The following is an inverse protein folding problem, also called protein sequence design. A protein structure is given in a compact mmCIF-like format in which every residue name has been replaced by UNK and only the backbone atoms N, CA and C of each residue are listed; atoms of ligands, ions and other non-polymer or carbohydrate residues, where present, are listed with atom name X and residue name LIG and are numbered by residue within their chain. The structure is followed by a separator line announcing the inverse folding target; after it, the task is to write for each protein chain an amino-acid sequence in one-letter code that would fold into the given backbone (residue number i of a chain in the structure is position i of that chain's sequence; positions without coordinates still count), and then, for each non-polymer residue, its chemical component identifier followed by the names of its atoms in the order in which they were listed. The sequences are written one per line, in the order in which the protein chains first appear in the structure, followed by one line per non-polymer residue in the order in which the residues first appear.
data_IF_106760991420
#
_entry.id   IF_106760991420
#
_cell.length_a   1.000
_cell.length_b   1.000
_cell.length_c   1.000
_cell.angle_alpha   90.00
_cell.angle_beta   90.00
_cell.angle_gamma   90.00
#
_symmetry.space_group_name_H-M   'P 1'
#
loop_
_entity.id
_entity.type
_entity.pdbx_description
1 polymer ?
#
# COMPACT_ATOMS: atom_id res chain seq x y z
N UNK A 1 -1.80 32.47 -14.64
CA UNK A 1 -3.00 32.40 -14.22
C UNK A 1 -4.22 32.64 -14.96
N UNK A 2 -4.35 31.85 -16.05
CA UNK A 2 -5.52 31.92 -17.05
C UNK A 2 -6.76 32.28 -17.08
N UNK A 3 -7.29 32.99 -17.06
CA UNK A 3 -8.66 33.36 -16.15
C UNK A 3 -9.81 33.11 -17.03
N UNK A 4 -10.94 32.35 -16.82
CA UNK A 4 -11.90 31.90 -17.21
C UNK A 4 -13.50 32.23 -16.67
N UNK A 5 -14.13 32.48 -17.56
CA UNK A 5 -15.54 32.68 -17.30
C UNK A 5 -16.41 31.39 -17.62
N UNK A 6 -17.64 31.29 -17.42
CA UNK A 6 -18.44 30.58 -17.80
C UNK A 6 -19.13 30.50 -19.43
N UNK A 7 -18.75 31.34 -20.18
CA UNK A 7 -19.33 31.72 -21.27
C UNK A 7 -18.15 32.15 -22.19
N UNK A 8 -17.21 32.01 -22.38
CA UNK A 8 -16.23 32.27 -23.29
C UNK A 8 -14.95 31.67 -23.67
N UNK A 9 -14.64 30.91 -22.26
CA UNK A 9 -13.00 31.01 -21.93
C UNK A 9 -12.65 29.40 -21.89
N UNK A 10 -12.42 28.91 -23.41
CA UNK A 10 -11.87 27.19 -23.28
C UNK A 10 -10.38 26.99 -22.15
N UNK A 11 -10.68 26.75 -21.25
CA UNK A 11 -9.16 26.33 -20.73
C UNK A 11 -8.95 25.09 -21.17
N UNK A 12 -7.78 25.13 -21.58
CA UNK A 12 -6.62 24.10 -22.15
C UNK A 12 -7.15 22.73 -22.03
N UNK A 13 -6.66 21.87 -22.98
CA UNK A 13 -6.75 20.15 -22.13
C UNK A 13 -5.98 19.56 -21.05
N UNK A 14 -6.77 19.41 -19.93
CA UNK A 14 -6.58 18.70 -18.98
C UNK A 14 -6.17 19.70 -17.79
N UNK A 15 -7.30 20.95 -17.78
CA UNK A 15 -7.47 22.61 -17.01
C UNK A 15 -9.17 21.99 -17.06
N UNK A 16 -9.30 22.82 -15.42
CA UNK A 16 -10.79 22.88 -15.58
C UNK A 16 -11.36 24.52 -14.64
N UNK A 17 -12.14 24.65 -15.39
CA UNK A 17 -12.54 26.53 -14.82
C UNK A 17 -12.43 26.05 -12.90
N UNK A 18 -12.00 26.84 -12.14
CA UNK A 18 -12.35 26.83 -10.93
C UNK A 18 -13.07 28.58 -10.69
N UNK A 19 -14.25 28.03 -9.96
CA UNK A 19 -15.44 29.40 -9.36
C UNK A 19 -15.18 29.25 -7.94
N UNK A 20 -14.12 30.09 -7.41
CA UNK A 20 -13.78 30.57 -6.49
C UNK A 20 -14.98 31.52 -5.36
N UNK A 21 -16.15 31.35 -5.08
CA UNK A 21 -16.76 32.67 -4.74
C UNK A 21 -16.43 33.60 -3.63
N UNK A 22 -15.16 33.55 -3.47
CA UNK A 22 -14.37 34.46 -2.49
C UNK A 22 -12.93 35.63 -3.49
N UNK A 23 -13.16 34.84 -4.18
CA UNK A 23 -11.84 35.76 -5.28
C UNK A 23 -12.71 36.02 -6.74
N UNK A 24 -13.14 37.33 -7.05
CA UNK A 24 -13.67 37.81 -8.01
C UNK A 24 -13.14 37.59 -9.53
N UNK A 25 -12.87 36.68 -9.51
CA UNK A 25 -11.72 36.55 -10.43
C UNK A 25 -11.56 34.60 -10.89
N UNK A 26 -12.25 33.83 -11.76
CA UNK A 26 -12.40 32.54 -12.34
C UNK A 26 -10.71 32.21 -12.54
N UNK A 27 -10.07 31.12 -12.93
CA UNK A 27 -8.88 30.53 -13.10
C UNK A 27 -8.98 29.18 -13.53
N UNK A 28 -8.08 29.23 -14.67
CA UNK A 28 -7.92 27.67 -15.02
C UNK A 28 -7.21 27.31 -13.95
N UNK A 29 -7.31 25.93 -13.58
CA UNK A 29 -6.68 24.98 -12.79
C UNK A 29 -6.09 23.86 -13.68
N UNK A 30 -4.99 23.69 -13.64
CA UNK A 30 -4.52 22.45 -13.63
C UNK A 30 -5.35 20.93 -12.82
N UNK A 31 -5.77 19.70 -13.71
CA UNK A 31 -5.79 18.95 -13.67
C UNK A 31 -4.69 17.96 -12.09
N UNK A 32 -5.31 16.67 -11.45
CA UNK A 32 -3.97 16.25 -11.31
C UNK A 32 -3.05 15.29 -12.55
N UNK A 33 -1.96 15.38 -12.02
CA UNK A 33 -0.84 14.50 -12.95
C UNK A 33 -0.41 13.54 -12.38
N UNK A 34 0.12 12.09 -12.91
CA UNK A 34 1.23 11.50 -12.64
C UNK A 34 2.65 11.14 -13.13
N UNK A 35 3.27 12.24 -12.59
CA UNK A 35 4.71 12.79 -13.40
C UNK A 35 5.53 11.58 -13.38
N UNK A 36 6.08 10.84 -13.89
CA UNK A 36 7.89 9.96 -13.84
C UNK A 36 8.67 11.19 -13.53
N UNK A 37 9.71 10.45 -12.78
CA UNK A 37 10.80 11.22 -12.82
C UNK A 37 11.88 10.94 -13.42
N UNK A 38 11.99 11.55 -15.04
CA UNK A 38 12.66 10.63 -15.84
C UNK A 38 13.57 12.19 -16.52
N UNK A 39 14.06 12.15 -17.73
CA UNK A 39 14.99 13.26 -18.00
C UNK A 39 14.00 14.20 -19.25
N UNK A 40 12.58 13.24 -19.28
CA UNK A 40 12.00 13.64 -20.10
C UNK A 40 10.57 14.28 -19.45
N UNK A 41 10.47 13.81 -18.55
CA UNK A 41 9.01 14.15 -17.67
C UNK A 41 7.87 14.29 -18.26
N UNK A 42 7.68 12.39 -18.29
CA UNK A 42 6.14 11.92 -19.09
C UNK A 42 5.24 12.32 -17.74
N UNK A 43 4.29 13.57 -17.83
CA UNK A 43 3.30 13.55 -17.26
C UNK A 43 1.60 12.82 -17.67
N UNK A 44 0.98 12.24 -16.97
CA UNK A 44 -0.36 12.08 -17.28
C UNK A 44 -1.50 12.57 -16.83
N UNK A 45 -2.49 12.66 -17.36
CA UNK A 45 -3.46 14.32 -16.57
C UNK A 45 -4.55 12.22 -15.99
N UNK A 46 -4.83 12.35 -14.82
CA UNK A 46 -5.52 11.55 -14.06
C UNK A 46 -6.85 12.09 -13.70
N UNK A 47 -7.72 11.65 -14.71
CA UNK A 47 -9.36 11.16 -14.42
C UNK A 47 -9.77 11.04 -12.58
N UNK A 48 -9.55 12.30 -11.77
CA UNK A 48 -10.06 11.63 -10.31
C UNK A 48 -11.19 11.45 -10.48
N UNK A 49 -12.76 11.67 -11.24
CA UNK A 49 -13.58 11.33 -11.13
C UNK A 49 -13.91 9.57 -11.24
N UNK A 50 -12.94 8.78 -11.93
CA UNK A 50 -12.41 7.11 -12.12
C UNK A 50 -11.80 6.73 -11.00
N UNK A 51 -10.76 7.71 -10.81
CA UNK A 51 -9.67 6.73 -10.14
C UNK A 51 -9.46 7.62 -8.65
N UNK A 52 -9.21 6.87 -7.73
CA UNK A 52 -8.93 7.40 -6.45
C UNK A 52 -7.40 7.36 -5.68
N UNK A 53 -6.92 8.54 -5.69
CA UNK A 53 -5.94 9.01 -5.74
C UNK A 53 -5.35 8.45 -3.98
N UNK A 54 -5.74 8.96 -3.11
CA UNK A 54 -5.57 8.05 -1.96
C UNK A 54 -5.53 6.62 -1.57
N UNK A 55 -6.02 6.13 -2.70
CA UNK A 55 -6.43 4.14 -2.65
C UNK A 55 -5.86 3.93 -3.61
N UNK A 56 -5.27 4.62 -4.41
CA UNK A 56 -4.64 4.32 -6.29
C UNK A 56 -5.35 2.85 -6.84
N UNK A 57 -7.00 3.02 -6.73
CA UNK A 57 -7.40 2.28 -7.29
C UNK A 57 -8.67 2.76 -7.73
N UNK A 58 -8.89 2.10 -9.22
CA UNK A 58 -10.38 2.77 -9.71
C UNK A 58 -11.66 2.35 -8.94
N UNK A 59 -12.32 3.83 -9.06
CA UNK A 59 -13.46 3.48 -8.13
C UNK A 59 -14.78 2.75 -8.44
N UNK A 60 -15.16 2.31 -7.42
CA UNK A 60 -16.12 0.74 -7.60
C UNK A 60 -17.16 0.92 -8.37
N UNK A 61 -17.66 2.08 -8.86
CA UNK A 61 -18.28 2.16 -9.95
C UNK A 61 -18.06 1.86 -11.45
N UNK A 62 -16.82 2.00 -11.39
CA UNK A 62 -16.20 1.80 -12.94
C UNK A 62 -15.14 0.54 -12.52
N UNK A 63 -15.43 -0.49 -11.24
CA UNK A 63 -15.15 -1.45 -11.74
C UNK A 63 -16.08 -2.65 -12.59
N UNK A 64 -14.96 -3.38 -13.03
CA UNK A 64 -15.28 -4.36 -14.37
C UNK A 64 -16.70 -3.92 -15.30
N UNK A 65 -16.30 -2.42 -15.55
CA UNK A 65 -16.31 -1.70 -17.04
C UNK A 65 -15.18 -1.80 -17.65
N UNK A 66 -15.31 -1.42 -19.03
CA UNK A 66 -13.95 -1.28 -19.92
C UNK A 66 -13.27 -0.32 -19.18
N UNK A 67 -13.80 0.53 -18.81
CA UNK A 67 -12.80 1.48 -17.88
C UNK A 67 -11.65 1.07 -17.24
N UNK A 68 -12.41 -0.45 -16.69
CA UNK A 68 -11.41 -0.91 -15.13
C UNK A 68 -10.39 -1.13 -16.51
N UNK A 69 -10.54 -1.61 -17.16
CA UNK A 69 -9.38 -2.40 -18.52
C UNK A 69 -8.48 -1.32 -19.30
N UNK A 70 -8.95 0.43 -18.98
CA UNK A 70 -8.48 1.16 -19.34
C UNK A 70 -6.64 0.93 -19.27
N UNK A 71 -5.60 1.29 -20.44
CA UNK A 71 -4.06 1.02 -19.81
C UNK A 71 -4.31 2.78 -20.63
N UNK A 72 -2.90 3.09 -19.64
CA UNK A 72 -2.10 2.42 -18.51
C UNK A 72 -2.77 2.85 -17.28
N UNK A 73 -2.36 1.04 -16.46
CA UNK A 73 -2.51 1.02 -15.28
C UNK A 73 -1.72 2.22 -14.45
N UNK A 74 -2.32 2.67 -13.62
CA UNK A 74 -1.16 3.57 -13.09
C UNK A 74 -0.64 3.22 -11.31
N UNK A 75 -1.67 2.38 -10.58
CA UNK A 75 -0.56 2.07 -9.84
C UNK A 75 0.44 1.49 -9.79
N UNK A 76 1.70 1.54 -9.15
CA UNK A 76 2.99 0.75 -10.10
C UNK A 76 3.81 0.29 -8.36
N UNK A 77 4.25 -0.55 -8.12
CA UNK A 77 5.42 -0.89 -7.20
C UNK A 77 7.00 -0.57 -7.28
N UNK A 78 7.56 -0.84 -6.77
CA UNK A 78 8.82 -1.21 -6.24
C UNK A 78 9.01 -2.36 -6.42
N UNK A 79 10.18 -3.29 -7.57
CA UNK A 79 10.48 -4.27 -7.61
C UNK A 79 10.29 -5.04 -6.42
N UNK A 80 11.53 -4.76 -5.26
CA UNK A 80 11.55 -5.38 -4.14
C UNK A 80 10.35 -5.78 -3.40
N UNK A 81 9.38 -4.59 -3.88
CA UNK A 81 8.27 -5.18 -2.83
C UNK A 81 6.94 -5.89 -3.41
N UNK A 82 7.60 -6.32 -4.79
CA UNK A 82 6.63 -7.31 -5.84
C UNK A 82 7.06 -8.95 -5.72
N UNK A 83 8.38 -8.30 -5.37
CA UNK A 83 8.91 -10.14 -5.33
C UNK A 83 9.07 -10.30 -3.85
N UNK A 84 8.68 -9.60 -2.53
CA UNK A 84 8.28 -9.88 -1.56
C UNK A 84 6.75 -10.13 -1.38
N UNK A 85 6.20 -10.02 -2.59
CA UNK A 85 4.67 -10.01 -2.27
C UNK A 85 4.41 -9.03 -1.26
N UNK A 86 4.40 -7.66 -0.80
CA UNK A 86 4.15 -6.92 -0.05
C UNK A 86 3.33 -5.76 -0.85
N UNK A 87 3.61 -5.93 -2.43
CA UNK A 87 2.88 -4.85 -3.55
C UNK A 87 2.05 -5.33 -4.34
N UNK A 88 1.19 -5.25 -4.94
CA UNK A 88 0.66 -5.62 -6.20
C UNK A 88 -0.38 -4.31 -7.38
N UNK A 89 -0.37 -4.77 -8.23
CA UNK A 89 -1.33 -4.05 -9.26
C UNK A 89 -2.03 -4.76 -9.93
N UNK A 90 -3.01 -3.62 -10.71
CA UNK A 90 -3.93 -4.47 -11.47
C UNK A 90 -3.06 -5.14 -12.52
N UNK A 91 -3.10 -6.50 -13.34
CA UNK A 91 -2.33 -7.57 -14.13
C UNK A 91 -2.04 -6.54 -15.27
N UNK A 92 -0.76 -6.67 -15.20
CA UNK A 92 -0.24 -6.48 -16.74
C UNK A 92 0.26 -7.30 -17.25
N UNK A 93 0.45 -7.73 -18.86
CA UNK A 93 0.44 -8.33 -19.70
C UNK A 93 1.92 -8.20 -20.57
N UNK A 94 2.13 -6.34 -20.90
CA UNK A 94 3.07 -6.37 -21.54
C UNK A 94 3.26 -4.92 -21.04
N UNK A 95 4.61 -4.60 -20.88
CA UNK A 95 5.18 -2.95 -20.46
C UNK A 95 4.44 -1.66 -20.70
N UNK A 96 3.82 -1.95 -22.08
CA UNK A 96 3.07 -0.83 -22.41
C UNK A 96 1.41 -0.69 -21.52
N UNK A 97 1.52 -1.68 -20.41
CA UNK A 97 0.48 -1.63 -19.97
C UNK A 97 0.55 -0.29 -19.09
N UNK A 98 1.60 -0.44 -18.37
CA UNK A 98 1.97 -0.23 -16.94
C UNK A 98 2.30 1.44 -17.59
N UNK A 99 1.94 2.71 -16.62
CA UNK A 99 2.66 3.85 -16.87
C UNK A 99 3.96 3.99 -16.49
N UNK A 100 4.82 3.80 -16.00
CA UNK A 100 6.14 3.05 -15.64
C UNK A 100 6.56 2.54 -16.47
N UNK A 101 6.09 1.80 -17.66
CA UNK A 101 6.42 1.19 -19.09
C UNK A 101 7.47 -0.31 -18.85
N UNK A 102 6.80 -0.63 -17.67
CA UNK A 102 7.82 -2.00 -17.22
C UNK A 102 6.81 -2.62 -16.18
N UNK A 103 6.24 -4.01 -17.06
CA UNK A 103 5.70 -4.72 -16.41
C UNK A 103 6.45 -6.14 -16.58
N UNK A 104 6.56 -6.78 -14.83
CA UNK A 104 7.30 -8.13 -14.23
C UNK A 104 6.15 -8.36 -13.42
N UNK A 105 6.47 -9.33 -13.33
CA UNK A 105 5.67 -11.10 -12.56
C UNK A 105 4.01 -10.62 -12.84
N UNK A 106 3.66 -9.78 -13.78
CA UNK A 106 2.25 -9.49 -13.62
C UNK A 106 1.88 -7.97 -12.84
N UNK A 107 3.39 -7.55 -12.64
CA UNK A 107 2.78 -5.96 -11.83
C UNK A 107 3.87 -4.98 -12.63
N UNK A 108 2.52 -4.03 -12.48
CA UNK A 108 3.71 -2.83 -13.16
C UNK A 108 5.01 -2.61 -11.83
N UNK A 109 5.63 -2.25 -12.47
CA UNK A 109 6.79 -2.00 -11.37
C UNK A 109 7.76 -0.55 -11.80
N UNK A 110 8.15 0.23 -11.17
CA UNK A 110 9.41 1.02 -11.50
C UNK A 110 10.60 1.03 -10.88
N UNK A 111 11.55 1.74 -11.17
CA UNK A 111 12.93 1.68 -10.10
C UNK A 111 13.20 3.67 -10.39
N UNK A 112 12.22 4.39 -11.02
CA UNK A 112 12.36 5.87 -10.70
C UNK A 112 10.91 6.33 -9.97
N UNK A 113 11.22 7.60 -9.38
CA UNK A 113 9.83 8.41 -8.06
C UNK A 113 8.74 8.25 -9.41
N UNK A 114 7.79 8.14 -8.84
CA UNK A 114 6.75 8.69 -9.33
C UNK A 114 5.97 9.50 -8.78
N UNK A 115 5.76 10.55 -9.22
CA UNK A 115 5.14 11.98 -8.38
C UNK A 115 3.46 12.01 -8.76
N UNK A 116 2.22 12.22 -7.97
CA UNK A 116 1.37 12.88 -8.08
C UNK A 116 1.18 14.25 -7.67
N UNK A 117 1.10 15.21 -8.90
CA UNK A 117 1.22 17.10 -8.79
C UNK A 117 -0.30 17.07 -9.10
N UNK A 118 -0.57 18.16 -8.51
CA UNK A 118 -1.98 18.48 -8.59
C UNK A 118 -1.76 20.12 -7.68
N UNK A 119 -2.69 21.21 -8.09
CA UNK A 119 -2.63 22.73 -7.81
C UNK A 119 -3.25 22.67 -6.73
N UNK A 120 -3.26 23.54 -5.91
CA UNK A 120 -4.08 24.21 -4.55
C UNK A 120 -4.09 25.51 -4.58
N UNK A 121 -5.02 26.01 -4.51
CA UNK A 121 -5.01 27.66 -3.81
C UNK A 121 -5.23 27.66 -2.26
N UNK A 122 -4.10 28.07 -2.25
CA UNK A 122 -3.76 28.50 -0.96
C UNK A 122 -3.48 30.29 -0.42
N UNK A 123 -4.34 30.43 0.65
CA UNK A 123 -4.14 32.23 0.48
C UNK A 123 -4.51 33.15 -0.46
N UNK A 124 -4.90 32.62 -1.45
CA UNK A 124 -5.40 33.27 -2.97
C UNK A 124 -3.88 33.33 -3.74
N UNK A 125 -2.75 32.34 -3.66
CA UNK A 125 -2.26 31.83 -4.28
C UNK A 125 -2.08 30.39 -5.02
N UNK A 126 -1.61 30.48 -5.98
CA UNK A 126 -1.74 28.90 -6.68
C UNK A 126 -0.52 28.32 -6.42
N UNK A 127 -0.46 26.87 -5.68
CA UNK A 127 0.74 26.40 -5.31
C UNK A 127 0.23 25.27 -6.32
N UNK A 128 1.70 24.77 -7.25
CA UNK A 128 1.17 23.41 -7.56
C UNK A 128 2.71 23.10 -6.34
N UNK A 129 2.13 21.37 -6.41
CA UNK A 129 2.74 20.54 -5.41
C UNK A 129 2.76 18.78 -6.03
N UNK A 130 4.13 19.03 -6.42
CA UNK A 130 4.10 17.23 -6.35
C UNK A 130 4.93 16.23 -5.02
N UNK A 131 4.25 15.14 -4.84
CA UNK A 131 4.47 14.31 -3.86
C UNK A 131 4.65 12.80 -4.90
N UNK A 132 5.39 12.16 -3.86
CA UNK A 132 5.47 10.97 -4.28
C UNK A 132 4.76 10.36 -4.13
N UNK A 133 4.17 8.98 -5.11
CA UNK A 133 2.87 7.92 -5.15
C UNK A 133 3.38 6.82 -3.83
N UNK A 134 2.40 6.05 -3.74
CA UNK A 134 2.95 4.90 -2.59
C UNK A 134 3.82 3.83 -3.46
N UNK A 135 4.50 3.42 -2.81
CA UNK A 135 5.50 2.54 -3.67
C UNK A 135 7.21 3.10 -3.75
N UNK A 136 6.85 4.66 -3.98
CA UNK A 136 8.20 5.35 -3.78
C UNK A 136 8.96 5.55 -2.52
N UNK A 137 10.45 5.42 -2.73
CA UNK A 137 11.35 5.67 -1.36
C UNK A 137 11.11 7.29 -0.78
N UNK A 138 11.07 7.00 0.69
CA UNK A 138 10.97 8.46 1.10
C UNK A 138 11.91 8.55 2.71
N UNK A 139 12.11 9.06 2.94
CA UNK A 139 12.62 9.74 4.62
C UNK A 139 11.88 10.41 5.17
N UNK A 140 10.84 10.94 4.87
CA UNK A 140 9.53 11.87 6.03
C UNK A 140 7.93 11.64 4.99
N UNK A 141 6.96 11.98 5.99
CA UNK A 141 5.55 11.58 5.91
C UNK A 141 5.55 12.97 4.52
N UNK A 142 6.26 14.24 4.53
CA UNK A 142 6.16 14.96 3.85
C UNK A 142 5.80 14.53 2.31
N UNK A 143 6.99 13.94 1.85
CA UNK A 143 7.57 13.69 0.97
C UNK A 143 6.27 13.03 0.08
N UNK A 144 5.33 12.23 0.76
CA UNK A 144 4.48 11.04 0.71
C UNK A 144 3.55 11.89 0.01
N UNK A 145 2.33 11.95 -1.38
CA UNK A 145 1.01 11.95 -1.23
C UNK A 145 -0.02 11.45 0.06
N UNK A 146 0.09 10.58 0.33
CA UNK A 146 -0.69 10.04 1.51
C UNK A 146 -0.53 10.69 2.62
N UNK A 147 0.75 11.21 2.97
CA UNK A 147 1.16 11.78 3.43
C UNK A 147 1.77 10.79 4.76
N UNK A 148 2.16 9.49 4.53
CA UNK A 148 2.71 8.35 5.51
C UNK A 148 4.01 7.64 4.45
N UNK A 149 5.36 7.43 5.53
CA UNK A 149 6.46 6.91 4.93
C UNK A 149 6.65 6.31 6.34
N UNK A 150 6.31 4.54 5.64
CA UNK A 150 6.35 3.84 6.60
C UNK A 150 7.53 3.02 5.78
N UNK A 151 8.14 2.66 7.17
CA UNK A 151 9.89 1.28 6.03
C UNK A 151 10.31 2.12 4.80
N UNK A 152 10.68 3.19 5.29
CA UNK A 152 11.15 4.01 3.93
C UNK A 152 10.58 4.11 2.57
N UNK A 153 9.33 3.87 2.69
CA UNK A 153 8.51 4.04 1.33
C UNK A 153 6.98 4.52 1.63
N UNK A 154 6.61 5.18 0.50
CA UNK A 154 5.14 6.06 0.87
C UNK A 154 4.27 5.18 0.65
N UNK A 155 3.46 5.22 1.78
CA UNK A 155 2.02 3.89 1.71
C UNK A 155 1.15 4.78 1.70
N UNK A 156 0.18 3.94 0.71
CA UNK A 156 -1.54 4.67 0.93
C UNK A 156 -2.46 4.44 2.09
N UNK A 157 -3.68 4.84 2.28
CA UNK A 157 -4.68 4.31 3.18
C UNK A 157 -4.94 2.74 3.53
N UNK A 158 -4.70 2.14 2.34
CA UNK A 158 -5.83 1.02 2.37
C UNK A 158 -4.38 -0.05 2.60
N UNK A 159 -3.18 0.23 2.14
CA UNK A 159 -1.57 -0.89 2.50
C UNK A 159 -1.45 -0.38 4.10
N UNK A 160 -1.65 0.70 4.85
CA UNK A 160 -1.46 1.46 6.05
C UNK A 160 -2.64 0.36 6.67
N UNK A 161 -3.62 0.24 6.56
CA UNK A 161 -4.86 -0.49 7.35
C UNK A 161 -4.25 -1.77 7.35
N UNK A 162 -3.46 -2.35 6.09
CA UNK A 162 -3.51 -3.87 5.93
C UNK A 162 -2.37 -4.20 6.81
N UNK A 163 -1.22 -3.20 7.02
CA UNK A 163 0.19 -3.24 7.98
C UNK A 163 -0.27 -3.20 9.43
N UNK A 164 -1.71 -2.78 9.61
CA UNK A 164 -2.05 -2.58 11.15
C UNK A 164 -2.68 -3.46 11.65
N UNK A 165 -3.42 -4.01 10.19
CA UNK A 165 -4.03 -5.73 10.84
C UNK A 165 -3.11 -6.24 11.20
N UNK A 166 -1.75 -6.59 10.04
CA UNK A 166 -0.98 -7.70 10.39
C UNK A 166 -0.28 -7.78 11.57
N UNK A 167 -0.10 -6.49 12.11
CA UNK A 167 0.78 -6.47 13.71
C UNK A 167 -0.37 -6.58 14.69
N UNK A 168 -1.58 -6.55 14.46
CA UNK A 168 -2.33 -6.87 15.71
C UNK A 168 -2.94 -8.40 15.95
N UNK A 169 -2.88 -9.12 14.54
CA UNK A 169 -2.67 -10.57 14.63
C UNK A 169 -1.13 -11.28 15.34
N UNK A 170 0.09 -10.91 14.56
CA UNK A 170 0.93 -11.14 15.25
C UNK A 170 1.22 -10.74 16.79
N UNK A 171 0.56 -9.58 17.24
CA UNK A 171 0.91 -9.50 18.62
C UNK A 171 -0.15 -10.56 19.96
N UNK A 172 -1.43 -10.87 18.95
CA UNK A 172 -2.42 -12.12 19.64
C UNK A 172 -1.81 -13.33 19.37
N UNK A 173 -1.28 -13.57 18.46
CA UNK A 173 -0.37 -15.37 17.95
C UNK A 173 0.94 -15.58 19.44
N UNK A 174 1.49 -14.02 19.30
CA UNK A 174 2.53 -13.91 20.97
C UNK A 174 2.10 -14.30 22.28
N UNK A 175 1.30 -13.59 22.21
CA UNK A 175 0.52 -14.13 23.12
C UNK A 175 -0.25 -15.40 23.76
N UNK A 176 -0.74 -15.78 22.42
CA UNK A 176 -1.39 -17.40 22.90
C UNK A 176 -0.30 -18.67 22.75
N UNK A 177 0.96 -18.07 21.82
CA UNK A 177 1.89 -19.39 21.50
C UNK A 177 2.44 -19.35 23.04
N UNK A 178 2.81 -18.27 24.11
CA UNK A 178 3.47 -18.34 25.13
C UNK A 178 2.39 -19.41 26.02
N UNK A 179 0.80 -19.32 25.66
CA UNK A 179 0.43 -20.00 26.99
C UNK A 179 0.06 -21.60 26.90
N UNK A 180 0.43 -21.99 25.11
CA UNK A 180 0.45 -23.25 24.98
C UNK A 180 1.70 -23.82 25.28
N UNK A 181 2.93 -23.23 24.75
CA UNK A 181 4.25 -24.11 25.05
C UNK A 181 4.25 -24.24 26.65
N UNK A 182 3.61 -23.41 27.57
CA UNK A 182 3.36 -23.81 28.79
C UNK A 182 2.95 -25.23 29.38
N UNK A 183 1.80 -24.92 28.57
CA UNK A 183 0.87 -26.75 28.71
C UNK A 183 1.81 -28.13 28.18
N UNK A 184 1.92 -28.05 27.45
CA UNK A 184 2.87 -28.98 26.59
C UNK A 184 4.35 -29.52 27.50
N UNK A 185 5.07 -28.38 27.92
CA UNK A 185 5.88 -28.51 29.34
C UNK A 185 5.66 -29.04 30.15
N UNK A 186 4.06 -29.46 30.63
CA UNK A 186 3.66 -29.58 31.98
C UNK A 186 3.04 -31.22 31.52
N UNK A 187 2.95 -31.25 30.46
CA UNK A 187 2.30 -32.73 29.87
C UNK A 187 3.68 -33.77 29.97
N UNK A 188 4.79 -32.84 29.43
CA UNK A 188 5.98 -33.43 29.38
C UNK A 188 6.52 -34.36 30.41
N UNK A 189 6.85 -33.14 31.25
CA UNK A 189 6.65 -33.31 32.77
C UNK A 189 6.03 -34.71 33.79
N UNK A 190 4.19 -34.67 34.01
CA UNK A 190 3.90 -35.37 33.86
C UNK A 190 4.20 -37.10 33.39
N UNK A 191 4.61 -37.27 32.12
CA UNK A 191 4.61 -38.73 31.57
C UNK A 191 5.80 -38.53 31.84
N UNK A 192 6.91 -38.19 32.25
CA UNK A 192 8.42 -38.51 32.75
C UNK A 192 8.02 -39.10 34.42
N UNK A 193 7.51 -38.22 35.17
CA UNK A 193 7.63 -38.82 36.48
C UNK A 193 6.56 -40.22 36.56
N UNK A 194 5.61 -40.35 35.45
CA UNK A 194 4.73 -41.44 35.57
C UNK A 194 5.98 -43.06 35.08
N UNK A 195 6.87 -42.50 34.30
CA UNK A 195 7.87 -43.33 34.04
C UNK A 195 9.01 -43.86 35.18
N UNK A 196 8.71 -42.65 35.51
CA UNK A 196 10.02 -43.30 37.26
C UNK A 196 9.69 -43.82 37.96
N UNK A 197 8.13 -44.17 38.16
CA UNK A 197 7.16 -44.82 38.99
C UNK A 197 7.11 -45.96 38.90
N UNK A 198 6.96 -46.37 37.61
CA UNK A 198 6.91 -47.53 36.48
C UNK A 198 8.73 -48.59 36.99
N UNK A 199 9.39 -47.68 36.92
CA UNK A 199 10.63 -48.43 36.95
C UNK A 199 10.83 -48.33 38.30
N UNK A 200 10.55 -47.72 39.49
CA UNK A 200 10.79 -47.94 40.50
C UNK A 200 10.03 -49.18 40.88
N UNK A 201 8.17 -48.93 40.65
CA UNK A 201 7.69 -50.79 40.61
C UNK A 201 8.17 -52.06 39.85
N UNK A 202 9.04 -51.83 39.51
CA UNK A 202 9.36 -52.52 38.34
C UNK A 202 10.67 -53.28 39.23
N UNK A 203 11.33 -52.61 39.77
CA UNK A 203 12.61 -52.74 40.74
C UNK A 203 12.12 -53.32 42.27
N UNK A 204 11.24 -52.78 42.94
CA UNK A 204 10.58 -53.08 43.75
C UNK A 204 10.00 -54.63 43.27
N UNK A 205 9.87 -55.33 42.48
CA UNK A 205 9.05 -56.32 42.06
C UNK A 205 10.19 -57.27 41.89
N UNK A 206 11.03 -56.51 41.56
CA UNK A 206 12.27 -57.34 40.72
C UNK A 206 13.56 -57.95 42.14
N UNK A 207 13.77 -57.20 42.87
CA UNK A 207 14.38 -57.29 44.26
C UNK A 207 13.38 -57.68 45.87
N UNK A 208 12.19 -57.86 45.29
CA UNK A 208 11.27 -58.58 46.49
C UNK A 208 11.94 -59.84 46.33
N UNK A 209 12.67 -60.43 47.31
CA UNK A 209 13.35 -62.20 47.41
C UNK A 209 11.85 -62.84 47.53
N UNK A 210 11.16 -63.62 46.55
CA UNK A 210 10.78 -64.94 46.61
C UNK A 210 10.81 -65.67 47.83
N UNK A 211 10.20 -65.31 49.09
CA UNK A 211 10.25 -65.25 50.74
C UNK A 211 9.14 -66.73 49.93
N UNK A 212 9.27 -67.98 49.58
CA UNK A 212 8.52 -68.98 49.44
C UNK A 212 9.21 -70.13 49.70
#
# INVERSE_FOLDING_TARGET
MIPCNNTTSICSEGTYCLHEPKVDNDYCMFGTYLCIDDNQYSCILIDQSKFDLYKEEVKEKYKNTPEEESKPILKTCNKENVDNKTCKTQKCEIDHDCISGSCYSNSCITTKDIYICQELVTNNLLHTYCKKQSQMKCETDEECFSGNCISNYCINEIEKNELSKQEKINSDDNNNSSSTKNKIQMIIYIAIIVIIVIIIIYLIYRYLPTYY
#
